data_IF_800190668195
#
_entry.id   IF_800190668195
#
_cell.length_a   1.000
_cell.length_b   1.000
_cell.length_c   1.000
_cell.angle_alpha   90.00
_cell.angle_beta   90.00
_cell.angle_gamma   90.00
#
_symmetry.space_group_name_H-M   'P 1'
#
loop_
_entity.id
_entity.type
_entity.pdbx_description
1 polymer ?
#
# COMPACT_ATOMS: atom_id res chain seq x y z
N UNK A 1 -11.34 7.29 -12.72
CA UNK A 1 -10.28 8.09 -12.44
C UNK A 1 -10.92 9.33 -11.40
N UNK A 2 -10.51 9.94 -10.86
CA UNK A 2 -10.96 11.42 -9.92
C UNK A 2 -11.27 12.18 -10.98
N UNK A 3 -12.02 13.06 -11.45
CA UNK A 3 -12.50 14.40 -11.22
C UNK A 3 -12.74 15.33 -10.75
N UNK A 4 -12.06 16.67 -10.87
CA UNK A 4 -12.32 18.01 -10.32
C UNK A 4 -12.94 18.96 -10.78
N UNK A 5 -14.09 19.70 -9.99
CA UNK A 5 -14.17 20.99 -10.39
C UNK A 5 -13.37 22.35 -10.20
N UNK A 6 -12.78 23.42 -10.87
CA UNK A 6 -12.22 24.09 -10.49
C UNK A 6 -12.63 25.68 -10.92
N UNK A 7 -13.19 26.43 -9.90
CA UNK A 7 -13.66 27.68 -10.95
C UNK A 7 -14.65 27.42 -12.23
N UNK A 8 -15.81 26.74 -11.69
CA UNK A 8 -16.24 25.95 -12.45
C UNK A 8 -16.30 25.34 -14.15
N UNK A 9 -15.19 24.76 -13.78
CA UNK A 9 -13.89 23.98 -15.19
C UNK A 9 -14.10 22.91 -14.54
N UNK A 10 -14.77 21.35 -14.89
CA UNK A 10 -14.44 20.14 -14.84
C UNK A 10 -12.63 19.67 -15.51
N UNK A 11 -11.92 19.08 -14.54
CA UNK A 11 -10.99 18.50 -15.29
C UNK A 11 -10.71 17.02 -14.25
N UNK A 12 -9.70 16.41 -15.57
CA UNK A 12 -9.61 14.83 -14.75
C UNK A 12 -8.16 15.47 -13.88
N UNK A 13 -8.02 14.67 -12.42
CA UNK A 13 -6.88 14.88 -11.65
C UNK A 13 -5.69 14.87 -12.39
N UNK A 14 -4.91 13.92 -12.84
CA UNK A 14 -3.95 14.05 -13.77
C UNK A 14 -3.38 14.86 -14.65
N UNK A 15 -4.35 15.65 -15.04
CA UNK A 15 -4.34 16.51 -16.41
C UNK A 15 -3.11 17.80 -15.99
N UNK A 16 -2.08 18.14 -16.86
CA UNK A 16 -1.32 19.17 -16.78
C UNK A 16 -1.98 20.87 -16.67
N UNK A 17 -3.18 20.75 -17.54
CA UNK A 17 -4.10 21.76 -17.32
C UNK A 17 -4.67 21.95 -15.89
N UNK A 18 -4.63 20.85 -15.21
CA UNK A 18 -5.52 21.17 -13.62
C UNK A 18 -3.98 21.71 -12.84
N UNK A 19 -3.05 20.79 -12.98
CA UNK A 19 -1.98 21.01 -12.33
C UNK A 19 -1.42 22.57 -12.50
N UNK A 20 -1.97 23.01 -13.28
CA UNK A 20 -1.07 24.26 -13.76
C UNK A 20 -2.07 25.43 -13.02
N UNK A 21 -3.55 24.70 -12.58
CA UNK A 21 -3.90 25.75 -12.15
C UNK A 21 -4.28 26.21 -10.48
N UNK A 22 -3.32 24.95 -9.77
CA UNK A 22 -3.06 24.66 -8.47
C UNK A 22 -2.56 25.77 -7.58
N UNK A 23 -1.53 27.04 -8.32
CA UNK A 23 -0.55 27.70 -7.75
C UNK A 23 -1.47 28.93 -7.39
N UNK A 24 -2.37 29.31 -8.57
CA UNK A 24 -2.64 30.43 -8.48
C UNK A 24 -3.99 29.82 -7.88
N UNK A 25 -5.08 28.82 -7.62
CA UNK A 25 -6.13 28.52 -6.97
C UNK A 25 -5.83 28.51 -5.51
N UNK A 26 -4.72 28.09 -4.81
CA UNK A 26 -3.95 27.87 -3.67
C UNK A 26 -3.86 29.26 -2.87
N UNK A 27 -3.19 30.45 -4.04
CA UNK A 27 -2.89 31.67 -3.52
C UNK A 27 -4.30 32.52 -3.19
N UNK A 28 -5.21 32.47 -3.70
CA UNK A 28 -6.68 32.75 -4.07
C UNK A 28 -7.63 31.95 -2.54
N UNK A 29 -7.49 31.03 -2.27
CA UNK A 29 -7.91 30.10 -1.32
C UNK A 29 -9.20 29.58 -1.99
N UNK A 30 -8.97 29.32 -3.30
CA UNK A 30 -10.25 28.58 -4.12
C UNK A 30 -10.13 27.15 -4.00
N UNK A 31 -11.15 26.44 -3.65
CA UNK A 31 -10.89 24.93 -3.43
C UNK A 31 -11.49 24.45 -4.23
N UNK A 32 -10.58 23.44 -4.75
CA UNK A 32 -11.25 22.10 -5.80
C UNK A 32 -12.35 21.17 -4.94
N UNK A 33 -13.75 21.31 -6.08
CA UNK A 33 -14.53 20.11 -5.66
C UNK A 33 -14.29 18.57 -6.52
N UNK A 34 -14.29 17.86 -5.62
CA UNK A 34 -14.17 16.33 -6.31
C UNK A 34 -15.33 16.22 -6.47
N UNK A 35 -16.34 15.47 -8.20
CA UNK A 35 -16.55 15.19 -8.68
C UNK A 35 -17.18 14.06 -8.68
N UNK A 36 -17.31 12.75 -7.34
CA UNK A 36 -16.90 11.63 -6.91
C UNK A 36 -18.69 11.32 -6.71
N UNK A 37 -19.10 12.65 -6.41
CA UNK A 37 -20.60 12.34 -5.43
C UNK A 37 -21.16 13.39 -5.81
N UNK A 38 -22.10 13.45 -5.72
CA UNK A 38 -23.41 14.13 -5.58
C UNK A 38 -23.86 14.80 -4.45
N UNK A 39 -23.99 15.73 -3.72
CA UNK A 39 -23.25 16.98 -4.25
C UNK A 39 -21.90 16.98 -4.04
N UNK A 40 -20.86 17.91 -5.04
CA UNK A 40 -19.30 17.57 -4.80
C UNK A 40 -18.40 17.95 -3.72
N UNK A 41 -17.53 17.49 -3.19
CA UNK A 41 -17.19 17.45 -2.12
C UNK A 41 -15.63 18.37 -2.27
N UNK A 42 -15.75 19.60 -1.32
CA UNK A 42 -14.50 20.19 -1.13
C UNK A 42 -13.14 19.90 -0.71
N UNK A 43 -12.22 20.54 -1.60
CA UNK A 43 -10.89 19.50 -1.53
C UNK A 43 -10.40 20.87 -0.69
N UNK A 44 -9.03 20.47 -0.46
CA UNK A 44 -7.82 21.38 -0.41
C UNK A 44 -7.03 21.51 -1.32
N UNK A 45 -5.83 22.65 -1.25
CA UNK A 45 -4.31 22.11 -1.81
C UNK A 45 -3.51 22.60 -1.30
N UNK A 46 -2.71 21.29 -0.79
CA UNK A 46 -0.91 21.79 -0.20
C UNK A 46 0.26 21.56 -1.35
N UNK A 47 0.73 22.52 -0.62
CA UNK A 47 1.99 23.14 -1.25
C UNK A 47 3.65 22.42 -0.64
N UNK A 48 4.22 22.03 -1.15
CA UNK A 48 5.56 21.39 -0.91
C UNK A 48 6.71 21.95 -2.10
N UNK A 49 7.84 22.13 -1.63
CA UNK A 49 9.17 22.69 -2.37
C UNK A 49 8.77 23.34 -3.65
N UNK A 50 7.35 23.73 -3.69
CA UNK A 50 6.79 25.13 -5.14
C UNK A 50 6.02 23.85 -5.66
N UNK A 51 5.68 22.51 -5.44
CA UNK A 51 4.52 21.63 -6.03
C UNK A 51 3.26 22.15 -5.12
N UNK A 52 2.16 21.57 -6.54
CA UNK A 52 1.01 21.68 -5.73
C UNK A 52 -0.13 19.93 -5.65
N UNK A 53 -0.58 19.69 -4.59
CA UNK A 53 -1.56 19.05 -4.47
C UNK A 53 -2.94 19.26 -4.26
N UNK A 54 -3.31 18.31 -4.39
CA UNK A 54 -5.31 18.45 -4.27
C UNK A 54 -5.55 17.59 -2.97
N UNK A 55 -6.06 17.35 -2.06
CA UNK A 55 -6.18 16.62 -1.06
C UNK A 55 -7.43 16.71 -0.16
N UNK A 56 -7.55 15.43 0.46
CA UNK A 56 -9.57 15.56 1.09
C UNK A 56 -9.78 16.54 2.15
N UNK A 57 -10.39 17.01 2.69
CA UNK A 57 -11.35 17.76 3.35
C UNK A 57 -10.88 16.79 4.39
N UNK A 58 -10.31 17.06 5.98
CA UNK A 58 -10.63 16.55 7.22
C UNK A 58 -12.32 15.90 7.20
N UNK A 59 -12.22 14.92 7.80
CA UNK A 59 -13.31 14.14 7.95
C UNK A 59 -14.49 13.75 6.79
N UNK A 60 -14.02 13.95 5.22
CA UNK A 60 -14.57 13.86 4.48
C UNK A 60 -14.47 12.64 3.84
N UNK A 61 -13.46 11.57 4.17
CA UNK A 61 -12.87 10.48 3.58
C UNK A 61 -14.15 9.21 3.33
N UNK A 62 -15.14 9.46 4.30
CA UNK A 62 -16.30 8.64 4.16
C UNK A 62 -16.99 9.40 3.09
N UNK A 63 -17.38 10.22 3.07
CA UNK A 63 -18.44 11.13 1.91
C UNK A 63 -18.48 10.83 0.66
N UNK A 64 -16.81 10.40 0.23
CA UNK A 64 -16.37 10.27 -1.42
C UNK A 64 -16.75 8.98 -1.47
N UNK A 65 -17.35 8.69 -2.82
CA UNK A 65 -17.91 7.29 -3.47
C UNK A 65 -16.48 6.65 -3.63
N UNK A 66 -17.01 4.92 -3.22
CA UNK A 66 -15.75 3.31 -3.18
C UNK A 66 -14.69 3.42 -4.40
N UNK A 67 -13.84 3.83 -4.55
CA UNK A 67 -12.31 3.81 -5.23
C UNK A 67 -12.24 5.38 -6.01
N UNK A 68 -13.10 6.10 -4.82
CA UNK A 68 -12.33 7.63 -5.06
C UNK A 68 -11.30 7.50 -4.58
N UNK A 69 -9.73 7.92 -4.96
CA UNK A 69 -8.41 8.08 -4.78
C UNK A 69 -8.67 9.12 -3.01
N UNK A 70 -9.66 9.46 -2.71
CA UNK A 70 -10.13 10.30 -1.77
C UNK A 70 -11.11 9.82 -0.70
N UNK A 71 -11.33 8.50 -0.84
CA UNK A 71 -12.29 7.56 -0.42
C UNK A 71 -11.30 7.06 0.93
N UNK A 72 -11.75 6.97 1.98
CA UNK A 72 -11.14 6.66 3.32
C UNK A 72 -11.59 5.54 4.01
N UNK A 73 -10.84 4.31 4.36
CA UNK A 73 -11.13 2.99 4.64
C UNK A 73 -11.78 3.00 5.75
N UNK A 74 -13.03 2.79 6.35
CA UNK A 74 -13.95 2.47 7.71
C UNK A 74 -12.71 2.57 8.80
N UNK A 75 -13.00 3.15 9.91
CA UNK A 75 -11.80 2.86 10.41
C UNK A 75 -11.64 1.61 11.00
N UNK A 76 -12.74 0.89 11.55
CA UNK A 76 -12.50 -0.02 12.20
C UNK A 76 -11.86 -1.81 11.25
N UNK A 77 -11.36 -1.14 9.93
CA UNK A 77 -10.58 -1.90 8.78
C UNK A 77 -9.03 -2.12 8.74
N UNK A 78 -8.70 -1.13 9.69
CA UNK A 78 -7.34 -0.49 9.84
C UNK A 78 -7.08 -0.10 11.27
N UNK A 79 -5.59 -0.17 11.65
CA UNK A 79 -5.18 0.54 12.33
C UNK A 79 -5.20 1.95 12.67
N UNK A 80 -5.87 2.76 11.70
CA UNK A 80 -5.76 4.28 11.60
C UNK A 80 -7.13 4.39 12.49
N UNK A 81 -7.59 3.77 13.27
CA UNK A 81 -9.05 4.43 14.01
C UNK A 81 -8.25 4.34 15.40
N UNK A 82 -7.18 3.84 15.56
CA UNK A 82 -6.96 3.52 17.37
C UNK A 82 -6.28 4.73 17.73
N UNK A 83 -5.74 5.55 16.52
CA UNK A 83 -4.87 6.30 16.65
C UNK A 83 -5.06 8.45 16.36
N UNK A 84 -6.78 7.99 15.59
CA UNK A 84 -7.45 8.80 14.58
C UNK A 84 -7.61 9.97 16.14
N UNK A 85 -7.84 11.00 15.80
CA UNK A 85 -8.25 11.99 17.13
C UNK A 85 -7.35 11.99 17.95
N UNK A 86 -6.56 11.20 17.97
CA UNK A 86 -5.86 11.02 19.62
C UNK A 86 -4.25 11.31 18.99
N UNK A 87 -3.45 10.67 18.75
CA UNK A 87 -2.18 10.54 18.60
C UNK A 87 -2.00 11.20 16.91
N UNK A 88 -3.12 11.52 16.02
CA UNK A 88 -3.04 11.80 14.94
C UNK A 88 -4.42 12.95 14.77
N UNK A 89 -4.13 14.02 14.85
CA UNK A 89 -4.83 15.24 15.11
C UNK A 89 -5.39 16.16 13.69
N UNK A 90 -5.89 15.76 13.05
CA UNK A 90 -5.97 16.99 11.64
C UNK A 90 -6.89 18.19 12.52
N UNK A 91 -6.54 19.16 11.75
CA UNK A 91 -7.36 20.98 11.55
C UNK A 91 -8.21 20.98 11.09
N UNK A 92 -9.69 20.58 11.47
CA UNK A 92 -10.45 20.98 10.12
C UNK A 92 -10.31 21.91 9.23
N UNK A 93 -9.74 23.20 9.56
CA UNK A 93 -10.21 24.36 9.26
C UNK A 93 -8.49 25.18 8.08
N UNK A 94 -7.68 24.33 9.11
CA UNK A 94 -6.19 24.82 8.22
C UNK A 94 -5.55 23.63 7.74
N UNK A 95 -6.27 21.95 7.82
CA UNK A 95 -6.25 21.02 7.14
C UNK A 95 -4.50 20.66 7.56
N UNK A 96 -3.67 21.58 8.46
CA UNK A 96 -2.93 20.93 9.45
C UNK A 96 -3.26 19.41 10.27
N UNK A 97 -1.85 18.98 10.29
CA UNK A 97 -2.14 17.23 10.57
C UNK A 97 -1.18 17.83 12.14
N UNK A 98 -1.39 17.79 13.42
CA UNK A 98 -0.53 17.37 14.45
C UNK A 98 -0.48 16.02 14.90
N UNK A 99 1.11 15.75 14.68
CA UNK A 99 1.40 14.09 14.97
C UNK A 99 1.96 14.31 16.67
N UNK A 100 1.38 12.96 17.49
CA UNK A 100 2.05 12.76 18.77
C UNK A 100 2.97 11.66 18.89
N UNK A 101 4.12 11.73 18.56
CA UNK A 101 5.19 10.60 18.62
C UNK A 101 4.92 9.71 20.21
N UNK A 102 5.49 8.37 19.87
CA UNK A 102 5.53 7.57 21.36
C UNK A 102 7.37 7.32 21.14
N UNK A 103 8.02 7.61 20.29
CA UNK A 103 9.47 8.03 20.25
C UNK A 103 10.50 9.00 20.76
N UNK A 104 11.41 9.11 21.20
CA UNK A 104 12.22 10.41 21.10
C UNK A 104 12.81 10.91 20.25
N UNK A 105 12.42 12.39 20.06
CA UNK A 105 13.11 13.67 18.75
C UNK A 105 14.02 14.29 19.29
N UNK A 106 14.59 13.92 20.38
CA UNK A 106 15.62 14.69 20.81
C UNK A 106 16.76 14.04 22.12
N UNK A 107 17.87 14.11 21.91
CA UNK A 107 18.51 13.83 23.41
C UNK A 107 18.09 14.20 24.59
N UNK A 108 17.07 13.41 25.41
CA UNK A 108 16.93 13.79 26.96
C UNK A 108 17.77 12.90 28.07
N UNK A 109 17.59 13.43 28.63
CA UNK A 109 18.36 12.73 30.33
C UNK A 109 18.41 11.03 29.47
N UNK A 110 19.30 10.60 29.57
CA UNK A 110 19.34 9.02 29.17
C UNK A 110 18.14 7.93 29.88
N UNK A 111 16.88 7.91 29.51
CA UNK A 111 15.98 7.08 29.10
C UNK A 111 16.63 5.42 28.56
N UNK A 112 17.00 4.68 29.60
CA UNK A 112 17.44 3.38 29.13
C UNK A 112 15.88 2.92 28.50
N UNK A 113 16.12 2.65 27.30
CA UNK A 113 14.79 2.20 26.12
C UNK A 113 14.75 0.80 27.41
N UNK A 114 13.11 0.77 27.42
CA UNK A 114 12.97 -0.25 28.35
C UNK A 114 13.40 -1.88 27.60
N UNK A 115 13.40 -2.64 28.32
CA UNK A 115 14.02 -4.19 27.81
C UNK A 115 12.93 -4.82 27.33
N UNK A 116 13.19 -4.96 26.12
CA UNK A 116 12.00 -5.53 25.16
C UNK A 116 11.23 -6.76 26.18
N UNK A 117 9.97 -6.15 26.19
CA UNK A 117 8.96 -7.20 26.57
C UNK A 117 8.55 -7.61 25.94
N UNK A 118 8.28 -9.46 26.08
CA UNK A 118 8.10 -10.84 25.19
C UNK A 118 7.27 -9.91 23.85
N UNK A 119 7.93 -10.84 22.77
CA UNK A 119 7.44 -10.78 21.51
C UNK A 119 6.91 -9.61 20.54
N UNK A 120 7.49 -8.95 21.04
CA UNK A 120 7.38 -7.11 19.82
C UNK A 120 7.60 -5.99 20.41
N UNK A 121 8.05 -5.28 19.42
CA UNK A 121 9.25 -4.16 20.11
C UNK A 121 8.02 -2.66 20.10
N UNK A 122 9.00 -2.21 21.05
CA UNK A 122 8.27 -0.63 21.51
C UNK A 122 7.78 0.15 20.98
N UNK A 123 8.70 0.13 19.60
CA UNK A 123 8.08 0.78 18.45
C UNK A 123 6.89 0.07 17.53
N UNK A 124 6.35 -0.50 18.50
CA UNK A 124 5.14 -1.12 17.67
C UNK A 124 3.95 -0.85 18.41
N UNK A 125 4.14 -0.75 19.97
CA UNK A 125 3.49 -0.46 21.47
C UNK A 125 2.89 0.80 21.88
N UNK A 126 1.63 1.14 21.77
CA UNK A 126 1.44 2.42 22.64
C UNK A 126 0.11 2.47 23.30
N UNK A 127 -0.67 3.37 24.22
CA UNK A 127 -1.87 3.59 24.54
C UNK A 127 -2.90 4.18 23.32
N UNK A 128 -2.40 4.02 21.61
CA UNK A 128 -2.89 5.12 21.19
C UNK A 128 -2.95 6.29 20.85
N UNK A 129 -2.48 7.14 22.16
CA UNK A 129 -2.51 8.50 22.46
C UNK A 129 -1.23 8.96 21.68
N UNK A 130 -0.31 7.72 21.01
CA UNK A 130 0.97 8.51 20.62
C UNK A 130 1.26 7.38 19.12
N UNK A 131 1.94 7.96 18.58
CA UNK A 131 2.23 7.08 17.11
C UNK A 131 3.72 6.49 17.35
N UNK A 132 3.79 5.22 17.19
CA UNK A 132 4.52 4.42 17.17
C UNK A 132 5.85 4.75 15.63
N UNK A 133 6.89 4.48 15.57
CA UNK A 133 7.98 4.63 14.36
C UNK A 133 7.61 3.86 13.42
N UNK A 134 6.71 2.81 13.83
CA UNK A 134 6.14 1.77 12.14
C UNK A 134 4.66 2.53 12.21
N UNK A 135 3.45 3.02 12.95
CA UNK A 135 2.40 4.15 13.38
C UNK A 135 2.63 5.07 12.25
N UNK A 136 4.21 6.32 11.90
CA UNK A 136 4.23 6.69 12.05
C UNK A 136 4.94 6.37 9.68
N UNK A 137 5.32 5.00 9.74
CA UNK A 137 5.96 4.79 8.77
C UNK A 137 4.41 4.43 7.96
N UNK A 138 3.28 3.73 8.43
CA UNK A 138 2.26 3.06 7.82
C UNK A 138 1.44 4.18 7.41
N UNK A 139 1.02 5.44 8.52
CA UNK A 139 0.37 7.18 8.12
C UNK A 139 1.40 7.58 6.98
N UNK A 140 2.49 7.55 6.89
CA UNK A 140 3.29 8.75 5.36
C UNK A 140 2.86 7.64 4.41
N UNK A 141 3.15 6.10 4.48
CA UNK A 141 2.85 5.16 3.09
C UNK A 141 1.09 5.78 2.60
N UNK A 142 0.24 5.77 3.53
CA UNK A 142 -1.12 5.73 3.20
C UNK A 142 -1.47 6.97 2.85
N UNK A 143 -1.13 8.40 3.53
CA UNK A 143 -0.90 9.79 2.94
C UNK A 143 -0.15 9.70 1.68
N UNK A 144 0.72 9.17 1.35
CA UNK A 144 1.54 9.25 -0.16
C UNK A 144 0.63 8.45 -1.48
N UNK A 145 -0.30 7.86 -0.72
CA UNK A 145 -1.31 6.57 -1.70
C UNK A 145 -0.38 5.65 -2.02
N UNK A 146 0.22 4.90 -1.49
CA UNK A 146 1.52 4.17 -1.59
C UNK A 146 1.09 2.79 -1.39
N UNK A 147 -0.27 2.59 -0.18
CA UNK A 147 -0.84 1.46 0.35
C UNK A 147 -2.47 0.81 -0.84
N UNK A 148 -2.21 2.08 -1.95
CA UNK A 148 -3.40 1.95 -2.82
C UNK A 148 -3.08 0.96 -4.37
N UNK A 149 -3.69 0.61 -4.70
CA UNK A 149 -3.64 -0.52 -6.30
C UNK A 149 -4.37 -0.19 -7.22
N UNK A 150 -4.10 0.05 -8.07
CA UNK A 150 -4.69 -0.06 -9.56
C UNK A 150 -4.21 -0.67 -10.95
N UNK A 151 -4.43 -1.83 -11.91
CA UNK A 151 -3.73 -2.16 -12.89
C UNK A 151 -3.09 -1.20 -13.93
N UNK A 152 -3.40 -0.05 -13.62
CA UNK A 152 -3.02 1.45 -14.71
C UNK A 152 -1.29 1.59 -13.95
N UNK A 153 -1.57 1.40 -12.46
CA UNK A 153 0.08 1.30 -11.92
C UNK A 153 1.36 0.55 -12.09
N UNK A 154 0.86 -0.56 -12.74
CA UNK A 154 1.65 -1.51 -13.10
C UNK A 154 3.22 -1.00 -13.84
N UNK A 155 4.39 -1.18 -13.70
CA UNK A 155 5.37 -0.65 -14.18
C UNK A 155 6.12 0.88 -14.26
N UNK A 156 4.85 1.43 -13.36
CA UNK A 156 4.74 3.07 -13.09
C UNK A 156 5.41 3.10 -11.88
N UNK A 157 6.20 2.38 -10.71
CA UNK A 157 6.61 2.92 -9.37
C UNK A 157 8.06 2.60 -9.31
N UNK A 158 8.57 3.12 -8.84
CA UNK A 158 9.97 3.51 -8.60
C UNK A 158 10.39 4.23 -7.71
N UNK A 159 11.67 3.95 -6.83
CA UNK A 159 12.09 4.68 -5.82
C UNK A 159 12.08 6.12 -5.84
N UNK A 160 12.00 7.13 -7.26
CA UNK A 160 11.77 8.94 -7.45
C UNK A 160 10.32 8.82 -7.05
N UNK A 161 9.36 8.09 -7.81
CA UNK A 161 8.26 7.77 -7.52
C UNK A 161 7.62 8.14 -5.68
N UNK A 162 8.28 7.06 -5.20
CA UNK A 162 8.07 6.38 -3.56
C UNK A 162 8.31 8.03 -2.85
N UNK A 163 9.92 8.47 -2.97
CA UNK A 163 10.46 9.57 -2.21
C UNK A 163 9.48 10.77 -2.65
N UNK A 164 9.14 11.09 -4.28
CA UNK A 164 8.11 11.83 -4.31
C UNK A 164 6.84 12.17 -3.37
N UNK A 165 5.95 11.06 -3.28
CA UNK A 165 5.12 11.14 -2.76
C UNK A 165 4.74 10.85 -1.29
N UNK A 166 6.02 10.30 -1.08
CA UNK A 166 6.52 10.66 0.86
C UNK A 166 6.59 11.78 1.29
N UNK A 167 7.35 12.63 0.16
CA UNK A 167 7.66 14.14 0.50
C UNK A 167 6.82 15.00 0.15
N UNK A 168 5.30 14.44 -0.30
CA UNK A 168 4.20 15.26 -0.72
C UNK A 168 3.23 14.79 0.67
N UNK A 169 3.50 13.59 1.52
CA UNK A 169 2.55 13.35 2.23
C UNK A 169 3.22 14.12 3.74
N UNK A 170 4.59 14.34 3.73
CA UNK A 170 5.00 15.27 4.83
C UNK A 170 4.12 16.43 5.18
N UNK A 171 3.86 16.97 3.56
CA UNK A 171 3.58 18.18 3.96
C UNK A 171 2.05 18.86 4.84
N UNK A 172 2.64 19.61 5.53
CA UNK A 172 1.85 20.69 6.54
C UNK A 172 1.24 19.32 7.54
N UNK A 173 2.07 18.67 8.20
CA UNK A 173 2.44 17.71 9.22
C UNK A 173 3.18 18.43 10.21
N UNK A 174 3.00 18.40 11.58
CA UNK A 174 3.67 18.95 12.31
C UNK A 174 4.09 18.37 13.21
N UNK A 175 5.15 18.09 14.61
CA UNK A 175 5.25 17.14 15.37
C UNK A 175 5.78 17.95 16.49
N UNK A 176 4.96 18.38 17.59
CA UNK A 176 5.31 19.22 18.64
C UNK A 176 5.22 21.12 18.06
N UNK A 177 6.33 21.42 17.90
CA UNK A 177 6.70 22.98 17.16
C UNK A 177 7.55 22.64 15.96
N UNK A 178 7.65 21.65 15.86
CA UNK A 178 8.44 21.45 14.14
C UNK A 178 7.69 20.64 13.20
N UNK A 179 7.77 21.14 11.82
CA UNK A 179 7.47 20.57 10.69
C UNK A 179 8.15 19.33 10.71
N UNK A 180 7.45 18.26 10.64
CA UNK A 180 8.16 16.87 9.62
C UNK A 180 8.93 17.13 8.76
N UNK A 181 8.86 18.38 7.67
CA UNK A 181 9.75 18.68 6.64
C UNK A 181 11.07 18.66 6.68
N UNK A 182 10.78 19.46 8.38
CA UNK A 182 12.09 19.70 8.80
C UNK A 182 12.99 18.85 10.01
N UNK A 183 12.59 17.70 9.43
CA UNK A 183 13.08 16.24 10.43
C UNK A 183 12.68 15.19 9.56
N UNK A 184 13.04 14.98 8.50
CA UNK A 184 12.65 13.59 7.65
C UNK A 184 13.56 13.88 6.42
N UNK A 185 14.65 13.26 6.50
CA UNK A 185 15.29 12.70 5.14
C UNK A 185 14.98 11.47 4.88
N UNK A 186 14.68 11.67 3.27
CA UNK A 186 14.76 10.63 2.38
C UNK A 186 15.76 10.57 1.15
N UNK A 187 16.13 9.31 0.82
CA UNK A 187 17.74 9.91 0.18
C UNK A 187 17.35 10.03 -1.44
N UNK A 188 17.31 10.70 -2.48
CA UNK A 188 17.99 11.07 -3.30
C UNK A 188 18.03 9.66 -4.28
N UNK A 189 17.10 9.47 -5.28
CA UNK A 189 17.38 8.89 -6.49
C UNK A 189 18.96 8.71 -7.01
N UNK A 190 19.86 7.94 -6.03
CA UNK A 190 21.51 7.42 -6.68
C UNK A 190 21.78 7.44 -8.44
N UNK A 191 22.40 8.66 -8.45
CA UNK A 191 23.14 8.33 -9.87
C UNK A 191 24.50 8.76 -10.21
N UNK A 192 25.19 7.42 -10.74
CA UNK A 192 26.72 7.12 -10.27
C UNK A 192 27.34 8.74 -10.96
N UNK A 193 26.91 9.33 -11.79
CA UNK A 193 27.42 10.82 -12.67
C UNK A 193 27.25 11.93 -11.63
N UNK A 194 26.77 11.42 -10.61
CA UNK A 194 26.43 12.85 -10.00
C UNK A 194 26.09 12.50 -8.24
N UNK A 195 27.09 11.59 -8.19
CA UNK A 195 26.97 11.13 -6.45
C UNK A 195 28.19 12.69 -5.76
N UNK A 196 28.83 13.29 -6.26
CA UNK A 196 29.11 14.14 -5.74
C UNK A 196 28.64 15.29 -5.43
N UNK A 197 27.50 15.40 -5.99
CA UNK A 197 26.51 16.25 -6.04
C UNK A 197 25.36 16.26 -5.14
N UNK A 198 24.88 14.82 -4.99
CA UNK A 198 23.90 14.09 -4.53
C UNK A 198 25.20 14.26 -3.15
N UNK A 199 26.03 13.41 -2.78
CA UNK A 199 26.99 13.77 -1.31
C UNK A 199 26.56 15.16 -0.95
N UNK A 200 26.74 16.30 -1.54
CA UNK A 200 27.00 17.72 -0.92
C UNK A 200 25.32 18.03 -0.62
N UNK A 201 24.11 17.65 -1.75
CA UNK A 201 23.23 18.59 -0.98
C UNK A 201 22.46 17.09 0.21
N UNK A 202 22.77 16.30 0.07
CA UNK A 202 22.67 15.26 1.41
C UNK A 202 23.02 15.76 2.85
N UNK A 203 24.50 16.56 2.74
CA UNK A 203 25.52 17.00 3.69
C UNK A 203 24.81 18.33 3.88
N UNK A 204 24.37 19.13 3.40
CA UNK A 204 23.67 20.44 3.72
C UNK A 204 21.89 20.39 3.90
N UNK A 205 21.35 19.18 3.56
CA UNK A 205 20.30 18.94 3.61
C UNK A 205 20.21 18.28 5.75
N UNK A 206 21.12 17.53 5.51
CA UNK A 206 20.72 16.55 6.88
C UNK A 206 21.58 17.42 8.50
N UNK A 207 22.74 18.62 7.89
CA UNK A 207 23.33 19.29 8.92
C UNK A 207 22.07 20.60 8.63
N UNK A 208 21.47 20.82 8.19
CA UNK A 208 19.96 22.01 8.40
C UNK A 208 18.73 21.02 9.26
N UNK A 209 18.70 19.88 8.87
CA UNK A 209 17.56 19.65 9.30
C UNK A 209 17.63 18.68 10.88
N UNK A 210 18.98 18.55 10.93
CA UNK A 210 19.52 17.95 12.45
C UNK A 210 19.71 18.99 13.75
N UNK A 211 19.28 20.36 13.52
CA UNK A 211 18.77 21.31 14.85
C UNK A 211 17.65 21.64 14.61
N UNK A 212 17.04 22.26 15.64
CA UNK A 212 15.73 23.01 15.60
C UNK A 212 16.16 24.46 15.17
N UNK A 213 15.37 25.35 15.01
CA UNK A 213 15.34 26.69 14.77
C UNK A 213 16.31 27.78 16.15
N UNK A 214 15.84 27.16 17.28
CA UNK A 214 16.75 27.34 18.15
C UNK A 214 18.23 26.86 18.28
N UNK A 215 18.64 26.58 17.40
CA UNK A 215 20.12 25.62 16.99
C UNK A 215 20.07 24.51 18.15
N UNK A 216 19.42 24.29 18.92
CA UNK A 216 19.67 22.57 19.43
C UNK A 216 19.69 21.64 18.76
N UNK A 217 20.30 20.00 18.50
CA UNK A 217 20.26 19.33 18.00
C UNK A 217 18.99 18.58 18.43
N UNK A 218 18.50 17.98 17.56
CA UNK A 218 17.72 16.82 17.45
C UNK A 218 17.77 15.65 16.76
N UNK A 219 17.12 14.81 16.71
CA UNK A 219 17.05 13.72 16.38
C UNK A 219 16.29 13.72 14.76
N UNK A 220 17.25 13.29 13.22
CA UNK A 220 16.08 13.17 12.45
C UNK A 220 15.69 12.25 12.21
N UNK A 221 14.43 12.03 11.27
CA UNK A 221 14.04 10.50 10.90
C UNK A 221 14.62 10.56 9.46
N UNK A 222 15.25 9.13 9.20
CA UNK A 222 15.37 8.87 7.53
C UNK A 222 14.29 7.27 7.43
N UNK A 223 13.48 7.51 6.16
CA UNK A 223 13.53 6.66 5.53
C UNK A 223 13.91 6.11 4.28
N UNK A 224 14.15 4.83 3.96
CA UNK A 224 14.76 4.23 2.91
C UNK A 224 14.47 3.17 3.08
N UNK A 225 15.03 2.03 1.56
CA UNK A 225 14.65 0.68 1.39
C UNK A 225 16.32 0.35 2.00
N UNK A 226 16.34 -0.87 2.46
CA UNK A 226 17.63 -1.41 3.25
C UNK A 226 18.11 -2.03 1.75
N UNK A 227 19.23 -1.94 1.99
CA UNK A 227 20.50 -2.88 0.82
C UNK A 227 20.92 -4.07 2.12
N UNK A 228 21.60 -3.94 3.10
CA UNK A 228 22.31 -4.50 3.91
C UNK A 228 22.53 -4.05 5.47
N UNK A 229 22.63 -5.31 6.13
CA UNK A 229 22.97 -4.68 7.59
C UNK A 229 24.40 -5.27 7.35
N UNK A 230 25.78 -4.25 7.15
CA UNK A 230 26.82 -4.44 7.42
C UNK A 230 27.82 -4.22 8.33
N UNK A 231 28.92 -4.64 8.82
CA UNK A 231 29.80 -4.47 9.64
C UNK A 231 30.27 -3.27 9.66
N UNK A 232 30.80 -2.47 10.58
CA UNK A 232 31.67 -1.27 10.83
C UNK A 232 32.97 -1.16 11.07
N UNK A 233 33.91 -0.25 10.96
CA UNK A 233 35.19 -0.39 11.63
C UNK A 233 34.66 -0.25 13.46
N UNK A 234 33.38 -0.01 13.63
CA UNK A 234 33.04 -0.07 15.00
C UNK A 234 31.23 -0.21 14.79
N UNK A 235 31.43 -1.57 15.27
CA UNK A 235 29.88 -1.88 15.44
C UNK A 235 29.49 -2.02 14.14
N UNK A 236 28.31 -1.57 13.73
CA UNK A 236 27.50 -1.94 12.20
C UNK A 236 26.69 -0.70 11.45
N UNK A 237 26.37 -0.76 10.40
CA UNK A 237 25.70 0.09 9.78
C UNK A 237 24.77 -0.29 9.11
N UNK A 238 23.49 0.17 8.90
CA UNK A 238 22.34 0.32 7.92
C UNK A 238 22.82 0.87 5.95
N UNK A 239 22.93 0.07 5.52
CA UNK A 239 23.10 0.30 4.31
C UNK A 239 21.78 0.58 3.58
N UNK A 240 22.08 1.94 3.33
CA UNK A 240 20.01 2.03 2.25
C UNK A 240 20.61 2.27 0.77
N UNK A 241 19.48 1.68 0.23
CA UNK A 241 19.74 1.68 -1.42
C UNK A 241 19.32 3.13 -1.67
N UNK A 242 20.19 3.91 -2.48
CA UNK A 242 20.51 5.03 -3.01
C UNK A 242 21.05 6.11 -1.74
N UNK A 243 21.27 5.49 -1.15
CA UNK A 243 22.71 6.10 -0.21
C UNK A 243 23.85 5.41 0.11
N UNK A 244 24.77 5.23 -0.91
CA UNK A 244 25.67 4.36 -0.70
C UNK A 244 26.87 4.41 -0.25
N UNK A 245 27.37 5.83 0.27
CA UNK A 245 28.35 6.59 0.52
C UNK A 245 28.08 7.18 1.61
N UNK A 246 26.82 6.91 2.74
CA UNK A 246 26.29 7.17 3.82
C UNK A 246 25.89 6.31 4.72
N UNK A 247 26.37 5.62 5.60
CA UNK A 247 26.03 4.35 6.34
C UNK A 247 25.21 4.94 7.50
N UNK A 248 24.02 4.31 7.98
CA UNK A 248 23.62 5.17 9.02
C UNK A 248 24.14 4.05 10.59
N UNK A 249 24.96 4.89 10.99
CA UNK A 249 25.90 3.71 12.33
C UNK A 249 24.92 2.80 13.24
N UNK A 250 25.18 2.19 13.73
CA UNK A 250 23.96 0.84 14.67
C UNK A 250 25.12 0.44 15.62
N UNK A 251 24.83 0.37 16.97
CA UNK A 251 25.65 -0.73 17.84
C UNK A 251 25.56 -1.76 17.68
N UNK A 252 25.56 -2.58 18.71
CA UNK A 252 25.74 -4.15 18.76
C UNK A 252 23.97 -4.55 19.55
N UNK A 253 23.78 -3.65 20.36
CA UNK A 253 22.23 -3.85 20.97
C UNK A 253 21.07 -3.62 20.42
N UNK A 254 21.82 -3.14 19.36
CA UNK A 254 20.69 -2.36 18.56
C UNK A 254 20.76 -2.79 17.48
N UNK A 255 21.32 -3.41 16.75
CA UNK A 255 21.72 -4.65 16.15
C UNK A 255 20.95 -5.83 16.35
N UNK A 256 21.14 -6.31 17.84
CA UNK A 256 20.54 -7.54 17.78
C UNK A 256 19.44 -7.43 18.02
N UNK A 257 18.64 -6.25 18.38
CA UNK A 257 17.38 -5.95 18.95
C UNK A 257 16.78 -6.15 17.32
N UNK A 258 17.45 -5.11 16.54
CA UNK A 258 16.71 -5.43 14.88
C UNK A 258 16.49 -6.80 14.35
N UNK A 259 17.64 -7.40 14.81
CA UNK A 259 17.61 -9.30 14.35
C UNK A 259 16.50 -10.12 14.80
N UNK A 260 16.37 -9.86 16.23
CA UNK A 260 15.41 -10.66 17.32
C UNK A 260 13.62 -10.07 16.55
N UNK A 261 13.46 -8.54 16.28
CA UNK A 261 12.24 -8.19 16.16
C UNK A 261 11.72 -8.12 14.89
N UNK A 262 12.60 -8.46 14.00
CA UNK A 262 12.22 -8.54 12.78
C UNK A 262 12.82 -9.34 11.92
N UNK A 263 13.10 -10.44 12.86
CA UNK A 263 13.34 -12.13 12.06
C UNK A 263 12.70 -12.01 10.74
N UNK A 264 11.18 -12.41 11.28
CA UNK A 264 10.64 -12.79 10.15
C UNK A 264 10.29 -12.15 8.72
N UNK A 265 10.27 -10.72 8.94
CA UNK A 265 10.63 -9.32 7.90
C UNK A 265 11.69 -9.86 7.36
N UNK A 266 12.83 -9.81 7.76
CA UNK A 266 14.30 -10.10 7.50
C UNK A 266 14.49 -11.76 6.60
N UNK A 267 13.63 -12.27 6.94
CA UNK A 267 13.86 -14.05 6.95
C UNK A 267 12.78 -13.71 5.40
N UNK A 268 11.48 -13.66 5.25
CA UNK A 268 11.06 -13.06 3.92
C UNK A 268 11.36 -12.27 3.17
N UNK A 269 12.22 -11.62 3.54
CA UNK A 269 13.14 -10.42 2.53
C UNK A 269 14.27 -11.07 1.70
N UNK A 270 14.67 -12.34 2.70
CA UNK A 270 15.94 -12.73 2.27
C UNK A 270 15.50 -13.77 1.37
N UNK A 271 14.11 -14.62 1.32
CA UNK A 271 13.41 -15.68 0.62
C UNK A 271 12.59 -14.92 -0.51
N UNK A 272 12.24 -14.05 -0.91
CA UNK A 272 11.31 -13.51 -1.75
C UNK A 272 12.15 -12.13 -2.54
N UNK A 273 12.47 -12.59 -3.45
CA UNK A 273 12.86 -11.48 -4.53
C UNK A 273 12.22 -10.51 -5.39
N UNK A 274 12.45 -9.24 -5.85
CA UNK A 274 11.61 -8.48 -6.02
C UNK A 274 10.94 -8.05 -5.12
N UNK A 275 11.08 -7.60 -3.60
CA UNK A 275 10.51 -7.59 -2.21
C UNK A 275 11.50 -6.60 -1.80
N UNK A 276 10.91 -5.57 -1.20
CA UNK A 276 11.91 -4.29 -0.52
C UNK A 276 11.77 -4.17 0.82
N UNK A 277 12.70 -4.24 1.69
CA UNK A 277 12.61 -4.03 2.92
C UNK A 277 13.01 -2.39 3.12
N UNK A 278 11.75 -1.79 3.66
CA UNK A 278 11.30 -0.49 4.23
C UNK A 278 12.69 0.03 5.82
N UNK A 279 13.06 0.98 5.97
CA UNK A 279 13.27 1.19 6.99
C UNK A 279 13.01 2.73 7.21
N UNK A 280 12.44 2.73 8.63
CA UNK A 280 12.05 3.74 9.11
C UNK A 280 13.39 4.24 10.55
N UNK A 281 13.93 4.96 11.00
CA UNK A 281 14.78 5.40 11.63
C UNK A 281 15.20 6.83 12.27
N UNK A 282 15.01 6.79 13.61
CA UNK A 282 15.45 7.62 14.59
C UNK A 282 16.91 7.64 14.39
N UNK A 283 17.47 8.86 14.19
CA UNK A 283 19.27 8.82 13.81
C UNK A 283 19.39 10.38 15.03
N UNK A 284 20.87 10.39 15.61
CA UNK A 284 21.09 11.77 16.23
C UNK A 284 22.59 12.57 14.83
N UNK A 285 22.68 12.87 14.78
CA UNK A 285 23.75 13.26 13.95
C UNK A 285 25.08 14.00 15.02
N UNK A 286 26.31 13.62 14.69
CA UNK A 286 27.60 14.52 15.44
C UNK A 286 28.19 15.34 14.74
N UNK A 287 29.14 16.04 15.17
CA UNK A 287 29.43 17.35 14.76
C UNK A 287 30.84 17.13 13.39
N UNK A 288 30.81 15.85 12.92
CA UNK A 288 31.46 15.38 11.88
C UNK A 288 30.13 15.15 10.80
N UNK A 289 28.83 15.35 11.37
CA UNK A 289 28.01 14.46 10.26
C UNK A 289 28.10 13.11 10.46
N UNK A 290 28.18 12.67 10.93
CA UNK A 290 27.93 10.93 11.44
C UNK A 290 26.44 10.50 11.95
N UNK A 291 25.71 10.27 11.27
CA UNK A 291 24.45 9.58 11.51
C UNK A 291 24.41 8.15 12.34
N UNK A 292 23.69 8.22 13.72
CA UNK A 292 23.56 7.48 14.73
C UNK A 292 22.73 7.02 15.18
N UNK A 293 21.91 5.49 14.56
CA UNK A 293 20.66 4.97 14.88
C UNK A 293 20.39 4.88 16.22
N UNK A 294 18.96 5.65 16.72
CA UNK A 294 18.61 5.59 17.69
C UNK A 294 17.18 4.22 18.24
N UNK A 295 16.79 4.35 16.88
CA UNK A 295 15.57 3.73 17.01
C UNK A 295 14.98 3.09 15.71
N UNK A 296 14.69 2.09 15.35
CA UNK A 296 14.13 1.54 14.31
C UNK A 296 13.16 0.53 13.71
N UNK A 297 12.20 1.42 13.03
CA UNK A 297 11.13 0.30 12.70
C UNK A 297 10.94 -0.50 11.05
N UNK A 298 10.53 -1.31 10.71
CA UNK A 298 11.29 -2.07 8.84
C UNK A 298 9.59 -2.48 8.76
N UNK A 299 9.39 -2.77 7.02
CA UNK A 299 8.05 -2.77 6.73
C UNK A 299 8.65 -3.73 5.22
N UNK A 300 8.02 -4.60 4.96
CA UNK A 300 8.20 -5.30 3.77
C UNK A 300 6.82 -4.17 2.59
N UNK A 301 7.64 -4.22 1.58
CA UNK A 301 6.92 -4.13 0.48
C UNK A 301 6.61 -5.13 -1.12
N UNK A 302 6.00 -5.45 -1.71
CA UNK A 302 6.44 -5.70 -2.87
C UNK A 302 6.62 -5.43 -4.00
N UNK A 303 6.96 -5.72 -4.97
CA UNK A 303 7.59 -5.17 -6.34
C UNK A 303 6.90 -3.92 -6.97
N UNK A 304 5.83 -3.86 -6.26
CA UNK A 304 4.49 -2.76 -6.32
C UNK A 304 4.64 -1.68 -5.37
N UNK A 305 5.24 -1.57 -4.72
CA UNK A 305 6.27 -0.99 -3.39
C UNK A 305 4.42 -1.12 -1.79
N UNK A 306 3.35 -1.70 -2.19
CA UNK A 306 2.68 -2.43 -2.07
C UNK A 306 3.27 -3.08 -0.21
N UNK A 307 2.70 -2.06 0.84
CA UNK A 307 2.90 -3.12 1.98
C UNK A 307 2.32 -4.58 2.09
N UNK A 308 3.08 -5.34 2.70
CA UNK A 308 2.56 -7.08 3.27
C UNK A 308 3.32 -7.46 4.38
N UNK A 309 2.40 -8.17 5.01
CA UNK A 309 3.22 -8.62 6.69
C UNK A 309 3.74 -10.22 6.50
N UNK A 310 3.17 -11.53 5.42
CA UNK A 310 3.36 -12.36 5.76
C UNK A 310 3.29 -12.95 4.23
N UNK A 311 4.10 -14.24 4.09
CA UNK A 311 3.88 -14.62 2.07
C UNK A 311 2.01 -14.63 2.13
N UNK A 312 1.82 -15.27 2.47
CA UNK A 312 -0.08 -15.33 2.73
C UNK A 312 -0.50 -13.92 1.77
N UNK A 313 -0.18 -13.12 2.98
CA UNK A 313 -0.45 -11.37 2.25
C UNK A 313 -0.13 -11.26 1.41
N UNK A 314 1.12 -11.12 1.09
CA UNK A 314 1.25 -11.17 -0.68
C UNK A 314 1.15 -11.99 -1.81
N UNK A 315 0.75 -13.75 -1.23
CA UNK A 315 0.21 -14.34 -2.33
C UNK A 315 -0.97 -14.01 -2.59
N UNK A 316 -1.86 -12.99 -1.45
CA UNK A 316 -3.06 -13.20 -2.01
C UNK A 316 -3.10 -11.18 -2.72
N UNK A 317 -2.06 -10.45 -2.42
CA UNK A 317 -1.91 -9.28 -3.48
C UNK A 317 -1.30 -9.46 -4.56
N UNK A 318 -0.61 -10.71 -4.80
CA UNK A 318 -0.30 -10.92 -6.08
C UNK A 318 -1.93 -11.42 -6.97
N UNK A 319 -2.30 -11.99 -6.54
CA UNK A 319 -3.82 -12.43 -7.09
C UNK A 319 -5.01 -10.92 -7.24
N UNK A 320 -4.59 -9.97 -6.59
CA UNK A 320 -5.26 -8.86 -6.78
C UNK A 320 -4.79 -8.28 -7.72
N UNK A 321 -3.41 -8.30 -8.34
CA UNK A 321 -2.83 -7.18 -9.38
C UNK A 321 -3.14 -6.88 -10.39
N UNK A 322 -4.92 -7.85 -11.18
CA UNK A 322 -5.30 -7.10 -12.12
C UNK A 322 -6.72 -6.42 -11.28
N UNK A 323 -6.87 -6.33 -10.13
CA UNK A 323 -8.01 -5.18 -9.76
C UNK A 323 -7.42 -4.10 -8.79
N UNK A 324 -8.53 -3.14 -8.25
CA UNK A 324 -8.11 -2.34 -7.40
C UNK A 324 -9.02 -2.57 -6.15
N UNK A 325 -7.66 -2.12 -5.37
CA UNK A 325 -7.99 -2.67 -3.66
C UNK A 325 -6.71 -1.24 -2.98
N UNK A 326 -7.27 -1.04 -1.85
CA UNK A 326 -6.43 -0.53 -1.01
C UNK A 326 -5.81 -1.49 0.14
N UNK A 327 -4.54 -1.37 0.47
CA UNK A 327 -3.74 -2.09 1.78
C UNK A 327 -4.30 -1.55 2.50
N UNK A 328 -4.77 -2.26 3.82
CA UNK A 328 -5.17 -1.59 5.27
C UNK A 328 -3.67 -2.33 6.04
N UNK A 329 -3.44 -1.20 6.81
CA UNK A 329 -2.50 -0.89 7.42
C UNK A 329 -2.14 -1.13 8.99
N UNK A 330 -1.74 -1.71 9.80
CA UNK A 330 -1.89 -1.97 11.56
C UNK A 330 -1.82 -0.37 12.30
N UNK A 331 -0.74 0.11 11.56
CA UNK A 331 -0.57 1.27 12.44
C UNK A 331 0.59 1.10 13.48
N UNK A 332 -0.44 1.10 15.02
CA UNK A 332 0.06 0.78 15.90
C UNK A 332 -0.15 -0.78 16.53
N UNK A 333 -1.10 -0.85 15.93
CA UNK A 333 -1.63 -2.56 16.26
C UNK A 333 -0.93 -3.47 16.16
N UNK A 334 -0.68 -4.39 16.97
CA UNK A 334 0.11 -5.76 17.18
C UNK A 334 -0.53 -6.92 16.16
N UNK A 335 0.52 -7.57 15.60
CA UNK A 335 -0.33 -8.65 14.84
C UNK A 335 -1.63 -9.27 15.68
N UNK A 336 -1.79 -9.62 16.89
CA UNK A 336 -3.09 -9.65 17.58
C UNK A 336 -3.86 -9.41 17.75
N UNK A 337 -4.27 -8.36 16.76
CA UNK A 337 -5.53 -7.77 16.75
C UNK A 337 -5.78 -7.76 14.91
N UNK A 338 -6.89 -8.56 14.86
CA UNK A 338 -7.70 -8.55 13.39
C UNK A 338 -7.48 -7.21 12.71
N UNK A 339 -6.68 -7.17 11.36
CA UNK A 339 -7.54 -5.87 10.59
C UNK A 339 -7.83 -6.71 8.94
N UNK A 340 -8.32 -6.20 8.72
CA UNK A 340 -8.82 -5.92 7.01
C UNK A 340 -6.89 -6.06 6.78
N UNK A 341 -7.15 -7.21 5.32
CA UNK A 341 -5.63 -7.46 4.46
C UNK A 341 -5.74 -6.48 3.65
N UNK A 342 -6.61 -6.03 2.90
CA UNK A 342 -7.39 -5.31 2.04
C UNK A 342 -8.38 -5.16 1.45
N UNK A 343 -8.77 -3.87 0.96
CA UNK A 343 -10.29 -3.54 1.00
C UNK A 343 -10.05 -3.67 -0.80
N UNK A 344 -11.60 -4.15 -1.63
CA UNK A 344 -11.35 -4.33 -2.56
C UNK A 344 -12.20 -2.65 -2.93
N UNK A 345 -11.89 -2.23 -3.93
CA UNK A 345 -12.49 -1.43 -4.63
C UNK A 345 -13.55 -0.75 -5.57
N UNK A 346 -13.08 -1.98 -6.53
CA UNK A 346 -13.59 -1.80 -7.51
C UNK A 346 -15.05 -3.29 -7.71
N UNK A 347 -15.07 -3.60 -6.53
CA UNK A 347 -16.02 -4.40 -6.45
C UNK A 347 -17.97 -3.82 -5.72
N UNK A 348 -19.30 -4.31 -6.47
CA UNK A 348 -20.09 -3.81 -6.25
C UNK A 348 -20.58 -3.18 -5.12
N UNK A 349 -20.50 -4.05 -3.83
CA UNK A 349 -20.36 -3.48 -2.52
C UNK A 349 -18.83 -3.75 -2.21
N UNK A 350 -18.06 -2.36 -1.52
CA UNK A 350 -16.60 -2.87 -0.82
C UNK A 350 -16.39 -4.19 -0.16
N UNK A 351 -15.55 -4.98 -0.61
CA UNK A 351 -15.41 -6.13 -0.30
C UNK A 351 -14.17 -6.20 0.68
N UNK A 352 -14.01 -6.06 2.19
CA UNK A 352 -12.68 -6.48 3.45
C UNK A 352 -12.31 -8.07 2.60
N UNK A 353 -11.43 -8.10 2.90
CA UNK A 353 -10.56 -9.26 2.23
C UNK A 353 -9.92 -9.92 4.02
N UNK A 354 -9.90 -10.53 4.35
CA UNK A 354 -9.32 -11.02 5.87
C UNK A 354 -8.72 -12.46 5.62
N UNK A 355 -7.07 -12.21 5.24
CA UNK A 355 -6.39 -13.44 5.59
C UNK A 355 -5.92 -14.19 7.13
N UNK A 356 -6.73 -15.07 7.87
CA UNK A 356 -6.69 -15.28 8.82
C UNK A 356 -5.52 -16.40 9.30
N UNK A 357 -4.72 -15.94 10.02
CA UNK A 357 -3.71 -17.21 10.42
C UNK A 357 -4.39 -18.63 11.32
N UNK A 358 -3.60 -19.61 10.77
CA UNK A 358 -3.97 -21.03 11.14
C UNK A 358 -3.98 -20.78 12.45
N UNK A 359 -3.39 -20.47 13.73
CA UNK A 359 -3.14 -20.70 14.71
C UNK A 359 -3.70 -19.65 15.69
N UNK A 360 -4.93 -18.81 14.95
CA UNK A 360 -5.26 -17.69 16.00
C UNK A 360 -6.10 -18.19 17.54
N UNK A 361 -5.72 -16.92 18.55
CA UNK A 361 -6.62 -17.04 19.58
C UNK A 361 -8.21 -17.19 19.36
N UNK A 362 -9.24 -17.83 20.59
CA UNK A 362 -10.53 -17.31 20.43
C UNK A 362 -10.61 -15.73 20.66
N UNK A 363 -9.80 -15.24 21.47
CA UNK A 363 -10.17 -13.79 21.21
C UNK A 363 -10.01 -12.91 20.28
N UNK A 364 -8.44 -13.72 19.27
CA UNK A 364 -8.92 -13.00 17.82
C UNK A 364 -10.05 -13.23 16.57
N UNK A 365 -10.37 -14.37 17.03
CA UNK A 365 -11.43 -14.92 16.56
C UNK A 365 -12.65 -14.14 16.51
N UNK A 366 -12.84 -13.84 17.96
CA UNK A 366 -13.94 -13.33 18.44
C UNK A 366 -14.29 -11.55 18.29
N UNK A 367 -12.83 -11.08 17.92
CA UNK A 367 -12.64 -9.47 17.50
C UNK A 367 -12.85 -9.07 15.75
N UNK A 368 -12.25 -10.64 15.32
CA UNK A 368 -12.57 -10.42 14.08
C UNK A 368 -14.02 -10.61 13.74
N UNK A 369 -15.09 -11.47 14.36
CA UNK A 369 -16.48 -11.68 14.27
C UNK A 369 -17.10 -10.19 14.13
N UNK A 370 -16.82 -9.40 15.34
CA UNK A 370 -17.12 -8.27 15.82
C UNK A 370 -16.51 -7.07 14.58
N UNK A 371 -15.63 -7.48 13.92
CA UNK A 371 -15.48 -6.11 13.16
C UNK A 371 -16.42 -6.61 11.99
N UNK A 372 -16.15 -8.05 11.52
CA UNK A 372 -16.94 -7.99 10.11
C UNK A 372 -18.59 -8.06 10.49
N UNK A 373 -19.34 -7.85 11.95
CA UNK A 373 -20.81 -7.49 12.09
C UNK A 373 -21.19 -6.50 12.40
N UNK A 374 -19.92 -5.42 12.20
CA UNK A 374 -20.18 -3.99 12.30
C UNK A 374 -19.96 -3.20 11.07
N UNK A 375 -19.41 -3.68 9.95
CA UNK A 375 -19.33 -3.76 8.75
C UNK A 375 -20.46 -3.53 8.31
N UNK A 376 -20.49 -2.05 6.90
CA UNK A 376 -21.14 -2.10 5.99
C UNK A 376 -20.98 -2.88 4.86
N UNK A 377 -19.46 -2.99 4.82
CA UNK A 377 -18.88 -3.64 3.89
C UNK A 377 -19.15 -5.72 3.82
N UNK A 378 -19.38 -6.11 2.59
CA UNK A 378 -19.18 -7.78 2.30
C UNK A 378 -17.91 -8.19 2.93
N UNK A 379 -17.83 -9.27 3.63
CA UNK A 379 -16.36 -9.74 3.76
C UNK A 379 -16.14 -10.87 3.08
N UNK A 380 -14.68 -11.00 2.59
CA UNK A 380 -14.27 -12.47 2.22
C UNK A 380 -12.77 -13.05 2.95
N UNK A 381 -13.15 -13.96 3.80
CA UNK A 381 -11.89 -14.68 4.33
C UNK A 381 -11.37 -15.80 3.59
N UNK A 382 -9.83 -15.69 4.36
CA UNK A 382 -8.81 -16.68 3.67
C UNK A 382 -8.31 -17.27 5.13
N UNK A 383 -8.10 -18.90 5.05
CA UNK A 383 -7.25 -19.65 6.20
C UNK A 383 -6.07 -20.27 5.64
N UNK A 384 -5.12 -19.59 5.19
CA UNK A 384 -4.12 -20.46 4.58
C UNK A 384 -3.57 -21.83 5.58
N UNK A 385 -3.38 -22.72 5.14
CA UNK A 385 -2.94 -23.59 5.44
C UNK A 385 -4.00 -25.10 5.77
N UNK A 386 -5.14 -24.11 5.78
CA UNK A 386 -6.65 -25.07 6.51
C UNK A 386 -7.62 -25.15 4.91
N UNK A 387 -7.65 -24.33 4.21
CA UNK A 387 -8.16 -24.02 3.16
C UNK A 387 -7.64 -23.67 1.75
N UNK A 388 -7.80 -24.35 0.65
CA UNK A 388 -7.12 -23.27 -0.81
C UNK A 388 -7.92 -21.58 -0.54
N UNK A 389 -6.94 -20.89 -1.14
CA UNK A 389 -7.58 -19.44 -1.21
C UNK A 389 -8.86 -19.34 -2.28
N UNK A 390 -10.26 -19.01 -1.57
CA UNK A 390 -11.10 -19.09 -2.32
C UNK A 390 -11.48 -17.88 -3.61
N UNK A 391 -12.30 -18.58 -4.07
CA UNK A 391 -12.49 -17.01 -5.65
C UNK A 391 -12.69 -15.77 -4.77
N UNK A 392 -11.99 -14.46 -5.79
CA UNK A 392 -12.14 -13.04 -5.11
C UNK A 392 -13.60 -13.05 -5.90
N UNK A 393 -14.03 -12.29 -5.40
CA UNK A 393 -15.43 -11.53 -5.28
C UNK A 393 -15.28 -10.62 -6.58
N UNK A 394 -16.33 -10.89 -7.69
CA UNK A 394 -16.14 -10.06 -9.05
C UNK A 394 -16.51 -8.62 -8.85
N UNK A 395 -15.56 -8.01 -10.28
CA UNK A 395 -15.36 -6.63 -9.55
C UNK A 395 -17.32 -6.52 -10.44
N UNK A 396 -17.74 -4.78 -9.96
CA UNK A 396 -18.72 -4.36 -10.12
C UNK A 396 -19.26 -4.70 -12.36
N UNK A 397 -18.15 -4.71 -12.45
CA UNK A 397 -17.85 -4.82 -13.97
C UNK A 397 -18.03 -6.16 -14.58
N UNK A 398 -17.52 -7.04 -13.94
CA UNK A 398 -17.82 -8.48 -14.49
C UNK A 398 -18.97 -8.71 -13.54
N UNK A 399 -19.79 -8.42 -12.57
CA UNK A 399 -21.07 -8.60 -11.93
C UNK A 399 -21.76 -8.61 -13.41
N UNK A 400 -21.83 -6.98 -13.78
CA UNK A 400 -22.99 -6.32 -14.27
C UNK A 400 -22.91 -7.02 -15.55
N UNK A 401 -21.88 -7.19 -16.61
CA UNK A 401 -21.86 -8.21 -17.58
C UNK A 401 -22.02 -9.86 -17.59
N UNK A 402 -22.10 -10.24 -16.52
CA UNK A 402 -22.08 -11.46 -15.85
C UNK A 402 -23.69 -11.84 -16.15
N UNK A 403 -24.43 -10.74 -15.67
CA UNK A 403 -26.01 -10.62 -15.03
C UNK A 403 -26.76 -10.32 -16.41
N UNK A 404 -26.22 -9.42 -17.36
CA UNK A 404 -26.51 -9.54 -18.82
C UNK A 404 -26.50 -10.82 -19.36
N UNK A 405 -25.80 -11.55 -19.62
CA UNK A 405 -25.50 -12.94 -20.19
C UNK A 405 -26.39 -14.29 -19.80
N UNK A 406 -26.89 -13.89 -18.33
CA UNK A 406 -27.75 -14.93 -18.02
C UNK A 406 -28.85 -14.44 -18.98
N UNK A 407 -29.81 -15.72 -19.34
CA UNK A 407 -30.92 -15.83 -20.04
C UNK A 407 -31.97 -14.81 -19.08
N UNK A 408 -33.08 -14.15 -19.09
CA UNK A 408 -33.63 -13.56 -18.61
C UNK A 408 -35.17 -14.88 -18.49
N UNK A 409 -35.54 -15.35 -17.54
CA UNK A 409 -36.36 -16.13 -17.20
C UNK A 409 -37.87 -15.72 -18.09
N UNK A 410 -37.77 -16.68 -19.21
CA UNK A 410 -39.63 -16.38 -19.95
C UNK A 410 -40.35 -16.05 -18.82
N UNK A 411 -40.92 -14.81 -18.69
CA UNK A 411 -42.18 -14.88 -18.25
C UNK A 411 -43.25 -15.92 -18.31
N UNK A 412 -43.15 -16.93 -17.45
CA UNK A 412 -44.66 -17.54 -17.55
C UNK A 412 -45.43 -17.16 -17.98
N UNK A 413 -46.17 -17.39 -19.31
CA UNK A 413 -47.35 -17.04 -19.59
C UNK A 413 -48.34 -17.62 -19.04
N UNK A 414 -49.15 -16.48 -18.75
CA UNK A 414 -50.13 -16.60 -18.41
C UNK A 414 -51.29 -17.93 -18.37
N UNK A 415 -51.62 -18.65 -17.31
CA UNK A 415 -52.11 -19.63 -17.25
C UNK A 415 -53.73 -19.12 -17.93
N UNK A 416 -53.77 -19.50 -19.13
CA UNK A 416 -55.07 -19.66 -19.82
C UNK A 416 -55.89 -21.00 -19.57
N UNK A 417 -57.05 -20.38 -19.28
CA UNK A 417 -58.09 -21.61 -18.74
C UNK A 417 -58.24 -22.88 -19.84
N UNK A 418 -57.87 -23.91 -19.57
CA UNK A 418 -58.92 -24.77 -20.27
C UNK A 418 -59.36 -25.97 -19.20
N UNK A 419 -60.44 -26.34 -19.60
CA UNK A 419 -61.48 -27.14 -19.13
C UNK A 419 -61.16 -28.65 -18.99
N UNK A 420 -61.55 -29.22 -17.80
CA UNK A 420 -61.17 -30.81 -18.11
C UNK A 420 -62.19 -31.07 -18.74
N UNK A 421 -61.86 -32.48 -19.31
CA UNK A 421 -62.20 -33.68 -19.60
C UNK A 421 -61.75 -35.29 -19.47
N UNK A 422 -62.26 -35.63 -18.62
CA UNK A 422 -61.60 -36.94 -18.29
C UNK A 422 -61.42 -38.42 -19.43
N UNK A 423 -60.61 -38.51 -19.23
CA UNK A 423 -60.30 -40.15 -19.57
C UNK A 423 -60.91 -41.01 -20.48
N UNK A 424 -59.99 -41.84 -21.36
CA UNK A 424 -60.49 -43.82 -21.82
C UNK A 424 -59.11 -44.20 -22.55
N UNK A 425 -59.25 -45.18 -21.80
CA UNK A 425 -58.29 -45.76 -21.78
C UNK A 425 -58.12 -46.54 -23.75
N UNK A 426 -56.87 -47.14 -24.02
CA UNK A 426 -56.63 -48.17 -24.57
C UNK A 426 -54.99 -48.67 -25.53
N UNK A 427 -54.63 -50.00 -24.93
CA UNK A 427 -53.85 -50.50 -25.03
C UNK A 427 -53.03 -50.94 -26.55
N UNK A 428 -51.63 -50.98 -26.53
CA UNK A 428 -50.39 -52.29 -27.41
C UNK A 428 -50.50 -51.60 -29.02
N UNK A 429 -49.46 -51.66 -28.97
CA UNK A 429 -48.53 -52.67 -29.77
C UNK A 429 -47.17 -52.32 -30.41
N UNK A 430 -46.04 -53.50 -30.27
CA UNK A 430 -44.77 -53.24 -30.73
C UNK A 430 -44.48 -53.36 -31.58
N UNK A 431 -43.42 -52.26 -32.56
CA UNK A 431 -42.25 -53.60 -33.19
C UNK A 431 -41.25 -52.78 -33.30
N UNK A 432 -39.86 -53.52 -33.40
CA UNK A 432 -38.48 -53.90 -33.44
C UNK A 432 -38.13 -52.59 -35.35
N UNK A 433 -37.06 -52.24 -35.33
CA UNK A 433 -35.90 -52.41 -35.84
C UNK A 433 -34.36 -51.65 -35.65
N UNK A 434 -33.90 -52.89 -35.70
CA UNK A 434 -32.78 -52.73 -35.60
C UNK A 434 -31.83 -52.12 -36.59
N UNK A 435 -30.31 -52.00 -36.35
CA UNK A 435 -29.07 -52.10 -36.72
C UNK A 435 -29.03 -50.28 -37.40
N UNK A 436 -27.61 -49.91 -36.95
CA UNK A 436 -26.48 -50.20 -36.72
C UNK A 436 -25.19 -49.75 -36.11
N UNK A 437 -24.30 -50.79 -35.23
CA UNK A 437 -23.54 -49.96 -34.51
C UNK A 437 -22.23 -50.02 -35.42
N UNK A 438 -21.63 -48.91 -35.63
CA UNK A 438 -20.07 -48.78 -35.93
C UNK A 438 -19.07 -48.11 -35.30
N UNK A 439 -18.33 -49.81 -34.81
CA UNK A 439 -17.31 -50.01 -33.95
C UNK A 439 -15.68 -49.54 -34.63
N UNK A 440 -14.55 -48.39 -34.28
CA UNK A 440 -13.32 -48.44 -34.22
C UNK A 440 -12.80 -47.24 -34.09
N UNK A 441 -11.54 -47.16 -34.03
CA UNK A 441 -10.28 -47.94 -32.65
C UNK A 441 -10.12 -47.03 -31.76
N UNK A 442 -9.26 -48.08 -30.76
CA UNK A 442 -8.39 -47.96 -29.59
C UNK A 442 -7.17 -47.99 -30.49
N UNK A 443 -5.99 -47.23 -29.87
CA UNK A 443 -4.81 -46.80 -30.55
C UNK A 443 -3.62 -47.38 -28.92
N UNK A 444 -3.49 -48.16 -29.08
CA UNK A 444 -1.98 -48.61 -27.96
C UNK A 444 -1.07 -48.01 -28.11
N UNK A 445 -0.36 -47.63 -27.22
CA UNK A 445 0.71 -46.70 -27.17
C UNK A 445 2.52 -47.54 -27.99
N UNK A 446 3.09 -46.58 -28.83
CA UNK A 446 4.30 -46.51 -29.28
C UNK A 446 5.51 -46.90 -28.01
N UNK A 447 6.60 -47.55 -27.87
CA UNK A 447 7.36 -47.30 -27.13
C UNK A 447 8.82 -46.75 -27.20
N UNK A 448 9.64 -46.52 -26.31
CA UNK A 448 11.10 -46.32 -26.46
C UNK A 448 11.41 -44.82 -26.52
N UNK A 449 12.96 -44.64 -25.87
CA UNK A 449 13.29 -43.38 -25.31
C UNK A 449 13.15 -42.04 -25.76
N UNK A 450 14.18 -41.42 -24.95
CA UNK A 450 14.64 -40.66 -24.90
C UNK A 450 14.90 -38.99 -24.48
N UNK A 451 15.87 -39.17 -23.17
CA UNK A 451 16.06 -37.97 -22.83
C UNK A 451 17.34 -37.61 -24.21
N UNK A 452 17.21 -36.22 -24.62
CA UNK A 452 17.88 -35.69 -25.83
C UNK A 452 17.81 -34.44 -25.11
N UNK A 453 19.16 -33.75 -24.64
CA UNK A 453 19.44 -32.01 -24.55
C UNK A 453 19.02 -31.55 -25.56
N UNK A 454 18.44 -30.11 -25.64
CA UNK A 454 18.18 -29.35 -26.55
C UNK A 454 19.48 -29.06 -26.72
N UNK A 455 19.34 -28.74 -28.29
CA UNK A 455 21.04 -28.17 -28.97
C UNK A 455 21.01 -26.11 -28.09
N UNK A 456 22.08 -25.93 -27.67
CA UNK A 456 22.31 -24.41 -27.20
C UNK A 456 22.40 -23.89 -28.95
N UNK A 457 21.59 -22.50 -28.66
CA UNK A 457 21.68 -21.92 -29.75
C UNK A 457 22.10 -20.26 -29.14
N UNK A 458 23.56 -20.07 -29.29
CA UNK A 458 23.58 -18.82 -28.84
C UNK A 458 23.14 -17.69 -29.70
N UNK A 459 22.24 -16.92 -29.32
CA UNK A 459 21.13 -15.69 -29.85
C UNK A 459 21.62 -14.85 -28.57
N UNK A 460 22.17 -13.74 -30.37
CA UNK A 460 22.73 -12.26 -29.29
C UNK A 460 21.86 -11.86 -28.50
N UNK A 461 22.43 -11.36 -27.39
CA UNK A 461 21.76 -10.20 -26.62
C UNK A 461 20.47 -8.75 -27.51
N UNK A 462 19.43 -8.91 -27.10
CA UNK A 462 18.68 -8.27 -28.18
C UNK A 462 19.69 -6.53 -27.56
N UNK A 463 19.72 -5.87 -28.59
CA UNK A 463 19.48 -4.39 -29.17
C UNK A 463 18.87 -3.67 -28.12
N UNK A 464 19.13 -2.95 -27.29
CA UNK A 464 18.60 -1.66 -27.15
C UNK A 464 18.79 -0.67 -27.25
N UNK A 465 16.97 -0.08 -28.29
CA UNK A 465 17.36 0.78 -28.95
C UNK A 465 17.29 1.88 -28.32
N UNK A 466 18.28 2.73 -28.31
CA UNK A 466 19.05 4.12 -27.76
C UNK A 466 18.19 5.20 -27.59
N UNK A 467 16.82 5.00 -28.28
CA UNK A 467 15.75 5.88 -27.82
C UNK A 467 15.35 5.83 -26.89
N UNK A 468 14.91 7.17 -25.99
CA UNK A 468 14.35 7.04 -25.08
C UNK A 468 12.60 6.85 -24.43
N UNK A 469 11.81 6.14 -23.96
CA UNK A 469 10.59 5.99 -24.43
C UNK A 469 9.86 7.38 -24.43
N UNK A 470 9.68 8.25 -24.31
CA UNK A 470 9.60 9.96 -24.33
C UNK A 470 9.69 11.06 -25.12
N UNK A 471 9.53 11.70 -25.77
CA UNK A 471 9.68 12.74 -26.11
C UNK A 471 9.75 14.06 -25.67
N UNK A 472 10.85 14.73 -25.64
CA UNK A 472 10.33 15.80 -24.06
C UNK A 472 8.86 16.38 -24.08
N UNK A 473 8.43 16.61 -25.64
CA UNK A 473 7.11 17.15 -25.46
C UNK A 473 6.08 16.31 -24.48
N UNK A 474 6.18 14.96 -24.30
CA UNK A 474 4.86 14.14 -23.65
C UNK A 474 5.29 14.19 -21.68
N UNK A 475 6.59 15.26 -21.22
CA UNK A 475 7.10 15.69 -20.06
C UNK A 475 6.08 16.28 -19.10
N UNK A 476 5.70 16.31 -17.94
CA UNK A 476 5.05 16.78 -17.36
C UNK A 476 6.05 17.54 -16.70
N UNK A 477 5.46 19.15 -16.80
CA UNK A 477 6.31 20.43 -15.96
C UNK A 477 6.71 20.64 -14.51
N UNK A 478 6.43 18.96 -13.95
CA UNK A 478 7.20 18.88 -12.52
C UNK A 478 7.98 17.35 -12.71
N UNK A 479 8.17 17.23 -13.40
CA UNK A 479 9.65 16.33 -14.00
C UNK A 479 11.26 17.10 -13.86
N UNK A 480 11.25 17.52 -12.55
CA UNK A 480 12.96 17.81 -12.35
C UNK A 480 12.94 17.24 -10.42
#
# INVERSE_FOLDING_TARGET
MQNFELDGLEYEAGSNSFLAKLPAAHEAKTRPLCLCSTPPIPMYIARFEGRYQVKRMPGTGAKHKLGCDSYETPPGLSGYGDVEGSAIVEDPESGEVTLKFGFALAKGASREMPEPSGDEPDSIKTDGKKLTLRGLLHYLWEQAGLNRWSPAMAGKRNWSVVRKYLLLAVAGKNAKKMSLEDMLYVPEMFVGDQKDRIAQRRTEHLARISVSESGKPHFVLVIGELKEIATARFGFKLVIKHLPDYGLMVDEKTKKRIEKVFASELEIWAATEGTHLMVIATASLSAAGIATVQEVSMMLTNESWIPFESLADNALLKALATRRYQKCLRYNQTAKHPIATALLTDAERGTALYVVPADVSSGYQSELDTLIAESELDSWIWRPGTEVMPPLPLSAFDAARKAQRQPRPLASAAATNALAVPGSAIARELENRTRTVVKAPETEPDPTPLFAEPPVVDEPPPRFDDQPPYTDEDRPANWL
#
